data_IF_546379233214
#
_entry.id   IF_546379233214
#
_cell.length_a   1.000
_cell.length_b   1.000
_cell.length_c   1.000
_cell.angle_alpha   90.00
_cell.angle_beta   90.00
_cell.angle_gamma   90.00
#
_symmetry.space_group_name_H-M   'P 1'
#
loop_
_entity.id
_entity.type
_entity.pdbx_description
1 polymer ?
#
# COMPACT_ATOMS: atom_id res chain seq x y z
N UNK A 1 22.91 21.41 14.14
CA UNK A 1 22.75 19.97 14.29
C UNK A 1 22.34 19.24 16.13
N UNK A 2 22.61 20.22 17.20
CA UNK A 2 22.32 19.93 18.31
C UNK A 2 21.03 19.86 18.59
N UNK A 3 19.86 20.74 17.66
CA UNK A 3 18.65 20.99 18.05
C UNK A 3 17.52 19.67 17.67
N UNK A 4 17.42 19.15 16.22
CA UNK A 4 17.18 18.46 15.28
C UNK A 4 17.60 16.77 17.02
N UNK A 5 19.09 17.07 16.85
CA UNK A 5 19.25 15.75 17.83
C UNK A 5 18.44 15.51 19.04
N UNK A 6 18.30 17.00 19.80
CA UNK A 6 17.35 16.31 20.98
C UNK A 6 16.14 16.10 20.95
N UNK A 7 15.43 16.54 19.55
CA UNK A 7 13.78 16.42 19.37
C UNK A 7 14.33 14.69 18.96
N UNK A 8 14.73 14.57 18.17
CA UNK A 8 15.19 13.09 17.68
C UNK A 8 15.77 12.21 19.19
N UNK A 9 16.08 12.45 20.05
CA UNK A 9 16.36 11.78 21.10
C UNK A 9 15.52 11.16 22.12
N UNK A 10 14.62 11.97 21.86
CA UNK A 10 13.67 11.52 22.27
C UNK A 10 12.76 10.52 21.86
N UNK A 11 13.14 9.86 20.63
CA UNK A 11 12.45 8.75 20.01
C UNK A 11 12.95 7.65 20.21
N UNK A 12 12.30 6.87 19.60
CA UNK A 12 12.65 5.05 19.67
C UNK A 12 14.64 5.39 19.41
N UNK A 13 15.52 4.45 20.29
CA UNK A 13 16.76 4.44 19.58
C UNK A 13 17.15 2.92 19.32
N UNK A 14 17.95 3.21 17.98
CA UNK A 14 17.94 1.81 17.47
C UNK A 14 19.68 1.38 17.86
N UNK A 15 19.73 0.06 17.14
CA UNK A 15 21.33 -0.11 17.45
C UNK A 15 22.47 0.99 17.31
N UNK A 16 22.19 1.11 16.34
CA UNK A 16 22.88 2.23 15.00
C UNK A 16 22.87 3.74 15.85
N UNK A 17 22.16 4.05 16.90
CA UNK A 17 21.48 5.63 17.18
C UNK A 17 20.14 5.84 16.97
N UNK A 18 19.37 7.17 16.71
CA UNK A 18 18.02 7.35 16.29
C UNK A 18 17.41 6.90 15.78
N UNK A 19 16.24 6.52 15.63
CA UNK A 19 15.39 6.48 14.05
C UNK A 19 15.17 7.72 13.71
N UNK A 20 15.43 7.60 12.14
CA UNK A 20 15.55 8.78 11.26
C UNK A 20 14.58 8.25 10.33
N UNK A 21 13.13 7.44 10.68
CA UNK A 21 12.08 7.21 9.49
C UNK A 21 11.33 8.03 9.22
N UNK A 22 10.79 7.64 8.18
CA UNK A 22 9.93 8.63 7.84
C UNK A 22 8.52 8.64 8.81
N UNK A 23 7.98 8.11 9.54
CA UNK A 23 7.03 8.29 10.93
C UNK A 23 7.52 9.02 11.80
N UNK A 24 8.74 9.02 11.85
CA UNK A 24 9.48 9.89 12.79
C UNK A 24 9.77 11.05 12.81
N UNK A 25 10.43 11.36 11.71
CA UNK A 25 10.50 12.60 10.61
C UNK A 25 9.07 13.40 10.75
N UNK A 26 8.14 12.64 10.01
CA UNK A 26 6.64 13.70 9.85
C UNK A 26 6.36 14.03 11.24
N UNK A 27 6.65 13.51 11.99
CA UNK A 27 5.99 14.06 13.51
C UNK A 27 7.07 15.37 13.82
N UNK A 28 8.24 15.22 13.48
CA UNK A 28 9.15 16.64 13.41
C UNK A 28 8.67 17.89 12.55
N UNK A 29 8.33 17.37 11.20
CA UNK A 29 7.90 18.97 10.75
C UNK A 29 7.45 19.79 11.10
N UNK A 30 6.06 19.89 11.65
CA UNK A 30 5.50 21.04 12.43
C UNK A 30 6.11 21.79 12.84
N UNK A 31 7.63 21.36 13.54
CA UNK A 31 8.31 21.88 14.50
C UNK A 31 9.22 22.70 13.92
N UNK A 32 10.13 21.47 12.99
CA UNK A 32 11.44 21.65 12.02
C UNK A 32 11.00 21.70 10.54
N UNK A 33 10.72 22.83 9.95
CA UNK A 33 10.26 23.12 8.26
C UNK A 33 11.17 22.23 7.57
N UNK A 34 12.72 22.11 7.92
CA UNK A 34 13.43 21.84 6.83
C UNK A 34 13.23 20.22 6.50
N UNK A 35 12.42 19.63 7.78
CA UNK A 35 12.52 18.23 7.78
C UNK A 35 11.26 17.58 6.64
N UNK A 36 11.41 18.68 6.54
CA UNK A 36 9.99 18.39 4.98
C UNK A 36 10.77 18.18 3.74
N UNK A 37 11.98 18.89 3.90
CA UNK A 37 13.13 18.84 2.40
C UNK A 37 13.77 17.90 2.61
N UNK A 38 14.41 17.31 3.75
CA UNK A 38 14.92 15.79 3.99
C UNK A 38 13.79 14.86 3.55
N UNK A 39 12.81 14.81 3.86
CA UNK A 39 11.55 13.63 3.03
C UNK A 39 11.40 13.51 2.11
N UNK A 40 11.46 15.12 1.40
CA UNK A 40 10.92 14.97 -0.25
C UNK A 40 13.00 14.41 -1.28
N UNK A 41 13.96 15.12 -0.35
CA UNK A 41 14.94 14.50 -1.02
C UNK A 41 15.10 13.16 -0.64
N UNK A 42 14.75 11.94 0.26
CA UNK A 42 14.42 11.05 0.56
C UNK A 42 13.84 10.13 -0.46
N UNK A 43 12.81 10.85 -0.58
CA UNK A 43 11.46 10.05 -1.72
C UNK A 43 12.12 10.13 -2.88
N UNK A 44 12.86 11.42 -3.41
CA UNK A 44 13.21 11.89 -4.98
C UNK A 44 14.28 10.71 -5.08
N UNK A 45 15.27 10.51 -4.10
CA UNK A 45 16.26 9.74 -4.43
C UNK A 45 15.67 8.15 -4.20
N UNK A 46 15.08 7.90 -3.68
CA UNK A 46 14.62 6.47 -3.92
C UNK A 46 13.74 6.17 -4.98
N UNK A 47 13.07 7.13 -5.60
CA UNK A 47 12.37 7.27 -6.83
C UNK A 47 13.30 7.19 -8.07
N UNK A 48 14.44 7.46 -8.03
CA UNK A 48 15.43 7.88 -8.89
C UNK A 48 16.24 5.82 -8.86
N UNK A 49 16.35 5.80 -7.62
CA UNK A 49 17.92 4.90 -7.71
C UNK A 49 16.52 3.74 -7.60
N UNK A 50 15.65 3.24 -7.35
CA UNK A 50 14.55 2.28 -7.63
C UNK A 50 14.00 2.37 -8.90
N UNK A 51 13.72 2.73 -9.58
CA UNK A 51 12.73 3.17 -10.31
C UNK A 51 13.38 3.90 -11.85
N UNK A 52 13.95 5.21 -12.05
CA UNK A 52 14.29 5.45 -13.12
C UNK A 52 15.71 4.78 -13.53
N UNK A 53 16.79 4.59 -12.66
CA UNK A 53 18.00 3.78 -12.93
C UNK A 53 17.95 2.74 -12.65
N UNK A 54 17.30 2.59 -11.78
CA UNK A 54 17.27 0.94 -10.92
C UNK A 54 16.93 0.00 -12.30
N UNK A 55 15.40 0.27 -12.96
CA UNK A 55 14.60 -0.11 -14.15
C UNK A 55 15.28 -0.76 -15.24
N UNK A 56 16.35 0.85 -15.66
CA UNK A 56 16.92 0.53 -16.86
C UNK A 56 17.52 -0.58 -16.97
N UNK A 57 18.49 -1.06 -15.85
CA UNK A 57 19.11 -2.25 -16.44
C UNK A 57 18.97 -3.75 -16.84
N UNK A 58 17.59 -3.47 -16.17
CA UNK A 58 16.95 -4.62 -16.57
C UNK A 58 16.30 -4.48 -17.88
N UNK A 59 16.38 -3.84 -19.14
CA UNK A 59 15.93 -3.67 -20.19
C UNK A 59 17.02 -4.44 -21.12
N UNK A 60 16.16 -5.27 -21.77
CA UNK A 60 16.52 -6.38 -22.63
C UNK A 60 17.51 -6.25 -23.73
N UNK A 61 17.57 -6.59 -25.08
CA UNK A 61 18.16 -6.10 -26.25
C UNK A 61 16.60 -5.67 -27.28
N UNK A 62 15.75 -6.16 -26.66
CA UNK A 62 14.22 -6.35 -27.39
C UNK A 62 13.71 -4.33 -26.24
N UNK A 63 14.70 -3.86 -26.13
CA UNK A 63 13.77 -3.31 -25.39
C UNK A 63 12.43 -3.07 -24.32
N UNK A 64 12.64 -4.19 -23.77
CA UNK A 64 11.83 -4.86 -22.76
C UNK A 64 12.68 -5.21 -21.45
N UNK A 65 11.20 -5.39 -20.46
CA UNK A 65 12.29 -5.36 -19.24
C UNK A 65 11.15 -6.72 -19.09
N UNK A 66 11.91 -7.94 -18.82
CA UNK A 66 11.62 -9.42 -18.33
C UNK A 66 11.73 -9.54 -17.10
N UNK A 67 11.00 -9.73 -16.24
CA UNK A 67 10.69 -9.66 -14.56
C UNK A 67 10.41 -10.86 -14.10
N UNK A 68 11.16 -11.88 -13.20
CA UNK A 68 10.85 -12.88 -13.06
C UNK A 68 10.04 -13.27 -11.73
N UNK A 69 8.77 -13.97 -11.85
CA UNK A 69 7.64 -14.41 -11.16
C UNK A 69 7.62 -15.20 -10.22
N UNK A 70 7.33 -15.46 -9.07
CA UNK A 70 8.11 -16.75 -8.15
C UNK A 70 6.71 -17.01 -6.90
N UNK A 71 5.80 -18.02 -7.46
CA UNK A 71 4.46 -18.76 -7.12
C UNK A 71 5.03 -19.44 -5.54
N UNK A 72 5.92 -19.53 -5.09
CA UNK A 72 6.04 -20.85 -4.36
C UNK A 72 7.19 -19.87 -3.19
N UNK A 73 7.43 -18.79 -3.00
CA UNK A 73 8.58 -17.90 -2.25
C UNK A 73 7.21 -17.32 -1.11
N UNK A 74 6.35 -16.99 -0.91
CA UNK A 74 5.44 -16.20 -0.07
C UNK A 74 4.81 -17.17 0.73
N UNK A 75 4.52 -16.69 1.95
CA UNK A 75 3.90 -18.41 2.85
C UNK A 75 2.62 -18.17 2.61
N UNK A 76 1.52 -17.29 1.99
CA UNK A 76 0.33 -17.03 1.90
C UNK A 76 0.11 -17.14 0.23
N UNK A 77 0.86 -17.86 -0.17
CA UNK A 77 0.48 -18.24 -1.47
C UNK A 77 0.66 -17.02 -2.81
N UNK A 78 0.80 -15.80 -2.30
CA UNK A 78 0.87 -14.73 -2.68
C UNK A 78 1.97 -14.83 -4.13
N UNK A 79 1.79 -14.56 -5.10
CA UNK A 79 3.25 -14.14 -6.48
C UNK A 79 3.77 -13.14 -5.58
N UNK A 80 5.32 -13.35 -5.87
CA UNK A 80 6.34 -11.99 -5.80
C UNK A 80 6.89 -12.10 -7.19
N UNK A 81 7.75 -10.53 -7.00
CA UNK A 81 8.11 -10.18 -8.34
C UNK A 81 9.42 -9.94 -7.76
N UNK A 82 10.51 -9.83 -8.82
CA UNK A 82 11.82 -9.84 -8.47
C UNK A 82 12.63 -9.93 -10.41
N UNK A 83 13.63 -8.91 -10.06
CA UNK A 83 14.46 -9.09 -11.06
C UNK A 83 13.85 -8.55 -12.45
N UNK A 84 13.21 -7.09 -11.99
CA UNK A 84 12.97 -6.38 -11.02
C UNK A 84 11.51 -6.47 -10.31
N UNK A 85 11.31 -5.98 -9.02
CA UNK A 85 9.86 -5.92 -8.27
C UNK A 85 9.06 -4.85 -9.06
N UNK A 86 8.33 -5.09 -9.51
CA UNK A 86 7.37 -4.67 -10.39
C UNK A 86 5.95 -4.28 -9.38
N UNK A 87 5.82 -4.73 -8.33
CA UNK A 87 4.82 -4.68 -7.71
C UNK A 87 4.41 -3.57 -6.67
N UNK A 88 6.30 -3.02 -6.89
CA UNK A 88 6.04 -2.16 -5.38
C UNK A 88 6.68 -0.62 -6.40
N UNK A 89 5.60 -0.72 -7.61
CA UNK A 89 5.84 0.81 -8.25
C UNK A 89 5.02 1.64 -7.56
N UNK A 90 5.01 2.83 -7.19
CA UNK A 90 4.24 3.63 -6.35
C UNK A 90 3.34 4.55 -7.47
N UNK A 91 2.17 4.37 -6.62
CA UNK A 91 0.52 4.36 -7.56
C UNK A 91 0.03 5.66 -6.34
N UNK A 92 -0.13 6.41 -5.41
CA UNK A 92 -0.23 7.03 -4.56
C UNK A 92 0.54 8.89 -4.72
N UNK A 93 1.58 8.35 -5.24
CA UNK A 93 2.65 9.61 -5.64
C UNK A 93 2.33 10.45 -6.86
N UNK A 94 2.26 11.63 -7.09
CA UNK A 94 2.38 12.33 -8.62
C UNK A 94 3.91 11.38 -9.50
N UNK A 95 4.73 11.98 -8.62
CA UNK A 95 6.25 11.23 -9.67
C UNK A 95 5.96 9.84 -9.56
N UNK A 96 5.37 9.10 -9.01
CA UNK A 96 5.39 7.70 -8.93
C UNK A 96 4.61 7.27 -9.99
N UNK A 97 3.05 7.79 -10.77
CA UNK A 97 2.29 7.73 -11.28
C UNK A 97 2.98 8.36 -12.69
N UNK A 98 3.89 9.24 -12.26
CA UNK A 98 4.84 9.61 -13.90
C UNK A 98 5.95 8.24 -14.48
N UNK A 99 6.73 7.88 -13.52
CA UNK A 99 6.86 6.30 -13.66
C UNK A 99 6.15 5.10 -14.62
N UNK A 100 4.93 4.91 -14.11
CA UNK A 100 3.94 4.17 -14.55
C UNK A 100 3.42 4.40 -15.94
N UNK A 101 3.90 5.26 -16.12
CA UNK A 101 3.56 6.05 -18.15
C UNK A 101 4.71 5.43 -18.98
N UNK A 102 6.12 5.24 -18.07
CA UNK A 102 7.44 4.55 -18.87
C UNK A 102 6.82 3.69 -19.73
N UNK A 103 5.85 2.07 -18.87
CA UNK A 103 5.16 0.97 -19.31
C UNK A 103 4.35 1.42 -20.24
N UNK A 104 4.57 0.94 -21.48
CA UNK A 104 4.32 0.62 -22.95
C UNK A 104 3.66 -1.06 -23.34
N UNK A 105 2.46 -0.71 -24.00
CA UNK A 105 2.31 -2.07 -24.31
C UNK A 105 3.30 -2.44 -25.97
N UNK A 106 3.53 -3.46 -26.25
CA UNK A 106 4.23 -3.75 -27.24
C UNK A 106 3.46 -3.07 -28.70
N UNK A 107 3.94 -2.79 -29.87
CA UNK A 107 3.08 -2.37 -30.84
C UNK A 107 2.16 -3.53 -31.39
N UNK A 108 1.02 -2.89 -31.77
CA UNK A 108 -0.49 -3.62 -32.31
C UNK A 108 -1.06 -4.19 -30.74
N UNK A 109 -0.65 -3.91 -29.37
CA UNK A 109 -1.15 -4.49 -28.38
C UNK A 109 -1.40 -3.39 -27.31
N UNK A 110 -2.64 -3.59 -26.32
CA UNK A 110 -3.14 -3.10 -25.64
C UNK A 110 -2.80 -3.76 -24.11
N UNK A 111 -2.77 -2.96 -23.34
CA UNK A 111 -2.75 -3.46 -21.74
C UNK A 111 -4.21 -4.04 -21.48
N UNK A 112 -4.38 -5.08 -20.83
CA UNK A 112 -5.56 -5.76 -20.55
C UNK A 112 -5.46 -5.65 -19.12
N UNK A 113 -6.23 -5.32 -18.25
CA UNK A 113 -6.22 -5.14 -16.56
C UNK A 113 -7.65 -5.74 -16.06
N UNK A 114 -7.91 -6.68 -15.16
CA UNK A 114 -8.73 -7.84 -14.73
C UNK A 114 -8.26 -7.98 -13.32
N UNK A 115 -8.77 -7.45 -11.95
CA UNK A 115 -8.73 -7.60 -11.21
C UNK A 115 -9.80 -8.05 -10.28
N UNK A 116 -10.14 -9.16 -9.15
CA UNK A 116 -11.05 -9.72 -8.70
C UNK A 116 -11.26 -8.92 -7.50
N UNK A 117 -12.77 -7.60 -7.39
CA UNK A 117 -13.16 -7.13 -6.58
C UNK A 117 -13.15 -7.49 -4.91
N UNK A 118 -12.17 -7.31 -4.32
CA UNK A 118 -12.35 -7.61 -2.68
C UNK A 118 -12.45 -9.56 -2.78
N UNK A 119 -11.38 -10.40 -3.77
CA UNK A 119 -11.90 -11.88 -3.40
C UNK A 119 -11.60 -12.61 -2.45
N UNK A 120 -10.36 -11.57 -1.06
CA UNK A 120 -10.39 -12.06 0.07
C UNK A 120 -11.97 -12.14 1.06
N UNK A 121 -12.23 -11.31 1.21
CA UNK A 121 -13.36 -10.98 2.02
C UNK A 121 -14.82 -11.44 1.64
N UNK A 122 -14.73 -12.01 -0.02
CA UNK A 122 -15.87 -12.50 -0.35
C UNK A 122 -15.45 -14.42 -0.58
N UNK A 123 -14.42 -14.60 -0.31
CA UNK A 123 -14.13 -16.02 0.31
C UNK A 123 -14.48 -16.13 1.47
N UNK A 124 -14.23 -15.01 2.73
CA UNK A 124 -14.53 -15.07 3.87
C UNK A 124 -16.04 -14.73 4.24
N UNK A 125 -16.94 -14.13 3.41
CA UNK A 125 -18.20 -13.99 3.62
C UNK A 125 -18.66 -15.76 3.65
N UNK A 126 -18.31 -16.60 2.13
CA UNK A 126 -18.47 -17.87 1.92
C UNK A 126 -17.89 -18.60 2.91
N UNK A 127 -17.12 -18.93 3.84
CA UNK A 127 -16.52 -19.66 4.77
C UNK A 127 -17.31 -19.48 6.08
N UNK A 128 -16.85 -18.04 6.48
CA UNK A 128 -17.92 -18.02 7.87
C UNK A 128 -19.70 -17.73 7.55
N UNK A 129 -20.19 -18.17 6.40
CA UNK A 129 -21.59 -17.94 6.30
C UNK A 129 -22.40 -16.88 7.03
N UNK A 130 -21.56 -15.60 7.00
CA UNK A 130 -22.13 -14.55 7.15
C UNK A 130 -23.15 -13.92 6.43
N UNK A 131 -24.64 -13.70 7.31
CA UNK A 131 -25.75 -13.20 6.24
C UNK A 131 -25.42 -12.00 5.83
N UNK A 132 -25.23 -10.76 6.76
CA UNK A 132 -24.83 -9.75 6.64
C UNK A 132 -23.83 -9.42 5.07
N UNK A 133 -22.66 -9.80 5.68
CA UNK A 133 -21.40 -9.93 4.82
C UNK A 133 -22.03 -10.16 3.28
N UNK A 134 -22.54 -11.62 3.17
CA UNK A 134 -23.45 -12.11 1.74
C UNK A 134 -24.05 -11.15 1.21
N UNK A 135 -25.23 -10.72 2.28
CA UNK A 135 -26.37 -9.77 1.73
C UNK A 135 -25.42 -8.26 1.01
N UNK A 136 -24.57 -7.85 1.78
CA UNK A 136 -23.99 -6.57 1.13
C UNK A 136 -23.12 -6.61 -0.19
N UNK A 137 -22.36 -8.23 -0.30
CA UNK A 137 -21.96 -8.09 -1.85
C UNK A 137 -22.82 -8.44 -2.74
N UNK A 138 -23.99 -9.20 -2.61
CA UNK A 138 -25.24 -9.57 -3.54
C UNK A 138 -26.22 -8.38 -4.04
N UNK A 139 -26.09 -7.10 -2.69
CA UNK A 139 -26.74 -5.82 -3.45
C UNK A 139 -25.40 -4.76 -3.37
N UNK A 140 -24.50 -5.22 -3.86
CA UNK A 140 -22.62 -4.51 -4.02
C UNK A 140 -23.40 -3.28 -3.65
N UNK A 141 -23.43 -3.16 -2.00
CA UNK A 141 -22.91 -2.24 -1.19
C UNK A 141 -21.38 -2.00 -0.66
N UNK A 142 -20.91 -0.70 -0.27
CA UNK A 142 -19.51 -1.14 0.23
C UNK A 142 -19.41 -1.29 1.23
N UNK A 143 -18.95 -2.51 1.40
CA UNK A 143 -18.86 -3.38 2.72
C UNK A 143 -18.00 -2.41 3.43
N UNK A 144 -16.60 -1.40 3.34
CA UNK A 144 -16.06 -0.82 3.86
C UNK A 144 -16.88 0.20 4.35
N UNK A 145 -18.03 0.71 3.81
CA UNK A 145 -18.71 1.92 4.53
C UNK A 145 -19.65 1.36 5.41
N UNK A 146 -20.19 -0.13 4.84
CA UNK A 146 -21.31 -0.74 5.69
C UNK A 146 -20.77 -1.17 7.43
N UNK A 147 -19.18 -1.59 7.09
CA UNK A 147 -18.30 -1.85 8.35
C UNK A 147 -18.06 -1.20 9.30
N UNK A 148 -17.84 -0.10 8.40
CA UNK A 148 -17.80 1.12 9.44
C UNK A 148 -18.80 1.73 10.04
N UNK A 149 -20.45 2.26 9.43
CA UNK A 149 -21.66 2.39 9.85
C UNK A 149 -21.85 1.32 10.87
N UNK A 150 -21.41 -0.31 11.11
CA UNK A 150 -21.57 -0.57 12.24
C UNK A 150 -20.84 -0.44 13.53
N UNK A 151 -19.26 -0.42 13.08
CA UNK A 151 -18.19 -0.17 14.19
C UNK A 151 -18.46 1.11 14.54
N UNK A 152 -18.91 2.28 14.00
CA UNK A 152 -18.57 3.69 14.71
C UNK A 152 -20.35 4.15 14.89
N UNK A 153 -21.50 3.26 14.56
CA UNK A 153 -23.11 3.63 14.63
C UNK A 153 -23.06 5.35 13.83
N UNK A 154 -22.48 5.38 12.76
CA UNK A 154 -22.90 6.71 11.69
C UNK A 154 -23.72 6.07 11.05
N UNK A 155 -24.40 6.42 10.64
CA UNK A 155 -25.23 6.37 8.91
C UNK A 155 -24.52 6.05 7.68
N UNK A 156 -24.76 5.08 6.37
CA UNK A 156 -23.84 5.44 5.56
C UNK A 156 -24.11 6.80 4.59
N UNK A 157 -24.63 7.28 5.37
CA UNK A 157 -25.05 8.46 3.94
C UNK A 157 -24.37 9.72 4.90
N UNK A 158 -23.79 9.80 6.04
CA UNK A 158 -23.53 10.74 6.68
C UNK A 158 -21.55 10.02 6.68
N UNK A 159 -21.40 9.55 5.95
CA UNK A 159 -19.80 8.99 5.90
C UNK A 159 -19.01 10.33 5.26
N UNK A 160 -18.41 10.56 6.13
CA UNK A 160 -17.77 11.88 5.46
C UNK A 160 -15.74 11.26 5.28
N UNK A 161 -14.94 11.69 4.32
CA UNK A 161 -13.86 10.85 4.05
C UNK A 161 -13.08 10.42 5.08
N UNK A 162 -12.85 11.39 5.96
CA UNK A 162 -12.13 10.99 7.28
C UNK A 162 -12.66 9.89 8.30
N UNK A 163 -13.39 9.51 8.05
CA UNK A 163 -14.00 7.85 8.63
C UNK A 163 -14.10 6.36 8.20
N UNK A 164 -12.99 6.78 6.49
CA UNK A 164 -12.44 5.81 5.73
C UNK A 164 -11.47 4.94 6.67
N UNK A 165 -12.11 3.84 6.89
CA UNK A 165 -11.10 2.73 7.83
C UNK A 165 -10.59 1.97 6.76
N UNK A 166 -9.01 1.94 7.48
CA UNK A 166 -8.18 1.26 6.89
C UNK A 166 -8.74 -0.15 6.68
N UNK A 167 -8.29 -0.51 5.39
CA UNK A 167 -8.73 -2.07 4.58
C UNK A 167 -7.96 -3.16 5.87
N UNK A 168 -7.19 -3.42 6.19
CA UNK A 168 -6.36 -3.70 7.42
C UNK A 168 -7.08 -3.81 8.23
N UNK A 169 -7.61 -3.13 8.93
CA UNK A 169 -8.61 -2.85 9.82
C UNK A 169 -9.61 -3.90 10.01
N UNK A 170 -10.08 -3.39 8.68
CA UNK A 170 -11.45 -4.48 8.71
C UNK A 170 -11.68 -6.06 8.57
N UNK A 171 -10.25 -6.27 7.73
CA UNK A 171 -10.18 -7.74 7.67
C UNK A 171 -9.18 -8.18 9.74
N UNK A 172 -8.87 -7.88 10.26
CA UNK A 172 -8.51 -8.35 11.64
C UNK A 172 -9.88 -8.31 12.72
N UNK A 173 -10.80 -7.20 12.27
CA UNK A 173 -12.19 -7.32 13.09
C UNK A 173 -13.52 -8.39 12.76
N UNK A 174 -12.80 -8.45 11.30
CA UNK A 174 -13.82 -9.97 11.16
C UNK A 174 -13.06 -11.42 11.92
N UNK A 175 -11.43 -11.39 11.42
CA UNK A 175 -10.89 -12.38 12.05
C UNK A 175 -11.10 -12.62 13.29
N UNK A 176 -11.02 -11.69 14.42
CA UNK A 176 -10.95 -11.71 15.56
C UNK A 176 -12.70 -12.02 16.35
N UNK A 177 -14.08 -11.55 15.27
CA UNK A 177 -14.86 -11.93 16.06
C UNK A 177 -15.83 -13.15 15.59
N UNK A 178 -15.27 -13.60 14.66
CA UNK A 178 -15.32 -15.60 14.69
C UNK A 178 -14.73 -16.04 15.31
N UNK A 179 -15.56 -16.89 16.35
CA UNK A 179 -15.14 -17.70 17.24
C UNK A 179 -14.73 -19.12 16.33
N UNK A 180 -13.68 -19.36 16.81
CA UNK A 180 -12.84 -20.51 16.04
C UNK A 180 -13.39 -21.65 16.14
N UNK A 181 -14.21 -22.22 16.25
CA UNK A 181 -15.05 -23.90 16.11
C UNK A 181 -14.31 -24.99 16.05
#
# INVERSE_FOLDING_TARGET
GSILMRSISATRKTKTGYSTSASVLEKLEPEYPFVRKILEYRQLTKLKSTYADGLAVYIGDDSRIHGKFNQTITATGRISSTEPNLQNIPVRMALGREIRKVFVPKDDCVFLDADYSQIELRILAHMSDDENLIEAYRESKDIHAATASLVFHVPLDEQRPSVAMPKQLILVLYTESVPLA
#
